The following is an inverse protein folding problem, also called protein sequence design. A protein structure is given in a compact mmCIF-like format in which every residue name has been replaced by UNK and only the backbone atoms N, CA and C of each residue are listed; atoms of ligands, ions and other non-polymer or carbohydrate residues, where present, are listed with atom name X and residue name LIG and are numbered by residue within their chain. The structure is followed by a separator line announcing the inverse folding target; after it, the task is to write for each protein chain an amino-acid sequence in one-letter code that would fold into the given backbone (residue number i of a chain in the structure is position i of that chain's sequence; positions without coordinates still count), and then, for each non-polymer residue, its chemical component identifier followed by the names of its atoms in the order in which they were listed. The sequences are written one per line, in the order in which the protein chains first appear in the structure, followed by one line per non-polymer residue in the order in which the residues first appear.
data_IF_659146187607
#
_entry.id   IF_659146187607
#
_cell.length_a   1.000
_cell.length_b   1.000
_cell.length_c   1.000
_cell.angle_alpha   90.00
_cell.angle_beta   90.00
_cell.angle_gamma   90.00
#
_symmetry.space_group_name_H-M   'P 1'
#
loop_
_entity.id
_entity.type
_entity.pdbx_description
1 polymer ?
#
# COMPACT_ATOMS: atom_id res chain seq x y z
N UNK A 1 2.13 -0.41 20.49
CA UNK A 1 3.77 -1.06 20.84
C UNK A 1 3.63 -1.89 20.05
N UNK A 2 4.48 -2.70 19.74
CA UNK A 2 4.22 -3.91 19.23
C UNK A 2 3.63 -4.63 20.56
N UNK A 3 2.63 -5.08 20.60
CA UNK A 3 1.34 -5.55 21.44
C UNK A 3 1.95 -5.94 22.97
N UNK A 4 3.03 -6.44 23.00
CA UNK A 4 3.79 -7.35 24.04
C UNK A 4 4.38 -6.14 24.77
N UNK A 5 4.22 -6.60 25.91
CA UNK A 5 5.27 -5.56 27.19
C UNK A 5 7.13 -5.96 26.91
N UNK A 6 7.82 -4.96 26.90
CA UNK A 6 9.40 -5.22 27.02
C UNK A 6 9.93 -5.29 28.23
N UNK A 7 10.99 -6.49 28.34
CA UNK A 7 11.43 -6.94 29.80
C UNK A 7 12.19 -5.93 30.11
N UNK A 8 11.83 -5.52 31.80
CA UNK A 8 12.82 -4.50 32.25
C UNK A 8 14.00 -4.62 32.42
N UNK A 9 14.90 -3.62 31.72
CA UNK A 9 16.37 -3.89 31.70
C UNK A 9 17.07 -3.11 33.25
N UNK A 10 18.24 -4.50 33.63
CA UNK A 10 18.75 -4.41 34.97
C UNK A 10 19.92 -4.16 34.64
N UNK A 11 20.73 -3.40 35.12
CA UNK A 11 22.44 -3.66 34.80
C UNK A 11 22.86 -4.92 35.13
N UNK A 12 23.73 -5.45 33.73
CA UNK A 12 24.57 -6.86 34.00
C UNK A 12 23.27 -7.61 33.62
N UNK A 13 21.94 -7.34 32.84
CA UNK A 13 21.42 -8.35 31.98
C UNK A 13 21.81 -8.76 30.39
N UNK A 14 21.65 -9.67 29.99
CA UNK A 14 22.00 -9.98 28.23
C UNK A 14 21.20 -8.81 27.67
N UNK A 15 21.45 -8.12 26.23
CA UNK A 15 21.18 -7.39 25.29
C UNK A 15 19.67 -7.79 24.93
N UNK A 16 18.65 -7.04 24.66
CA UNK A 16 17.78 -7.37 24.40
C UNK A 16 17.68 -7.53 22.67
N UNK A 17 17.06 -8.84 22.61
CA UNK A 17 16.91 -9.21 21.10
C UNK A 17 15.16 -9.60 20.67
N UNK A 18 14.85 -9.08 19.66
CA UNK A 18 14.31 -9.35 18.97
C UNK A 18 13.85 -10.44 18.20
N UNK A 19 13.49 -11.56 17.77
CA UNK A 19 13.37 -12.34 16.63
C UNK A 19 12.38 -12.67 15.71
N UNK A 20 11.16 -12.10 16.24
CA UNK A 20 10.28 -12.08 15.07
C UNK A 20 9.69 -10.46 15.40
N UNK A 21 9.94 -9.47 14.86
CA UNK A 21 9.59 -7.97 15.06
C UNK A 21 7.85 -8.03 14.40
N UNK A 22 6.70 -7.69 14.82
CA UNK A 22 5.58 -7.59 14.83
C UNK A 22 5.51 -6.02 14.29
N UNK A 23 6.68 -5.61 13.25
CA UNK A 23 6.37 -4.29 12.76
C UNK A 23 6.22 -4.67 10.63
N UNK A 24 5.36 -3.37 9.90
CA UNK A 24 5.29 -3.37 8.95
C UNK A 24 5.95 -2.70 8.51
N UNK A 25 6.61 -2.02 7.19
CA UNK A 25 6.54 -1.09 6.64
C UNK A 25 6.22 -0.72 5.13
N UNK A 26 5.71 0.26 4.76
CA UNK A 26 4.86 0.82 3.58
C UNK A 26 6.23 1.87 3.10
N UNK A 27 6.65 1.17 1.88
CA UNK A 27 7.10 2.06 0.94
C UNK A 27 6.21 2.76 0.06
N UNK A 28 6.60 4.59 0.43
CA UNK A 28 6.02 5.58 -0.22
C UNK A 28 6.54 6.39 -1.34
N UNK A 29 5.96 6.62 -2.49
CA UNK A 29 6.55 7.47 -3.32
C UNK A 29 6.52 8.91 -2.98
N UNK A 30 7.60 9.54 -3.15
CA UNK A 30 7.90 10.95 -2.76
C UNK A 30 6.72 11.56 -3.70
N UNK A 31 5.93 12.85 -3.03
CA UNK A 31 5.33 13.75 -3.52
C UNK A 31 5.64 14.33 -4.03
N UNK A 32 6.66 15.09 -3.69
CA UNK A 32 7.94 16.02 -4.20
C UNK A 32 9.17 15.89 -4.82
N UNK A 33 9.91 16.53 -5.45
CA UNK A 33 10.78 16.22 -6.57
C UNK A 33 12.18 15.97 -4.80
N UNK A 34 12.52 15.17 -4.58
CA UNK A 34 13.35 14.43 -3.38
C UNK A 34 14.98 14.08 -4.25
N UNK A 35 16.02 14.25 -3.22
CA UNK A 35 17.08 13.85 -3.81
C UNK A 35 16.87 12.12 -3.96
N UNK A 36 17.78 11.51 -5.09
CA UNK A 36 17.70 10.11 -5.14
C UNK A 36 17.92 9.14 -4.43
N UNK A 37 19.16 9.72 -3.34
CA UNK A 37 19.63 8.74 -1.81
C UNK A 37 18.35 8.69 -1.12
N UNK A 38 16.92 9.77 -1.22
CA UNK A 38 15.90 9.91 -0.03
C UNK A 38 14.90 8.89 -0.25
N UNK A 39 14.91 8.01 0.49
CA UNK A 39 13.65 7.20 0.77
C UNK A 39 12.58 7.26 1.34
N UNK A 40 11.37 6.81 1.53
CA UNK A 40 10.41 7.30 2.42
C UNK A 40 9.60 6.39 2.88
N UNK A 41 9.28 5.63 3.46
CA UNK A 41 8.27 4.60 4.66
C UNK A 41 7.21 5.16 5.46
N UNK A 42 6.29 4.91 5.04
CA UNK A 42 5.09 4.30 6.69
C UNK A 42 5.17 3.66 7.56
N UNK A 43 5.46 3.85 8.64
CA UNK A 43 5.78 3.15 9.97
C UNK A 43 4.30 2.79 10.59
N UNK A 44 4.66 2.01 11.82
CA UNK A 44 3.79 2.40 13.39
C UNK A 44 4.69 3.22 13.62
N UNK A 45 3.52 3.81 14.63
CA UNK A 45 3.82 4.69 15.52
C UNK A 45 4.63 4.29 16.76
N UNK A 46 4.78 2.88 16.99
CA UNK A 46 5.73 2.15 18.19
C UNK A 46 7.18 2.43 17.86
N UNK A 47 7.74 2.30 16.28
CA UNK A 47 8.74 2.38 15.52
C UNK A 47 9.70 3.32 15.59
N UNK A 48 10.93 3.01 16.59
CA UNK A 48 12.11 4.58 16.46
C UNK A 48 13.20 4.51 15.60
N UNK A 49 13.79 5.19 15.30
CA UNK A 49 14.45 5.75 14.29
C UNK A 49 16.01 4.23 14.25
N UNK A 50 16.10 3.72 15.29
CA UNK A 50 17.04 2.97 15.56
C UNK A 50 16.44 1.57 15.02
N UNK A 51 15.27 1.52 15.56
CA UNK A 51 14.52 0.34 14.77
C UNK A 51 14.32 0.09 13.20
N UNK A 52 13.78 1.51 12.54
CA UNK A 52 14.11 1.30 11.26
C UNK A 52 15.52 1.26 10.80
N UNK A 53 16.33 2.03 11.10
CA UNK A 53 17.99 1.55 10.90
C UNK A 53 17.87 -0.16 10.40
N UNK A 54 18.02 -0.21 11.85
CA UNK A 54 17.96 -1.79 12.21
C UNK A 54 17.38 -2.74 11.03
N UNK A 55 15.94 -2.84 10.79
CA UNK A 55 14.99 -3.37 10.40
C UNK A 55 15.63 -3.26 9.14
N UNK A 56 15.99 -2.39 8.19
CA UNK A 56 16.48 -2.37 7.06
C UNK A 56 17.83 -2.70 6.90
N UNK A 57 18.82 -2.79 7.43
CA UNK A 57 20.25 -3.23 7.74
C UNK A 57 20.01 -4.68 7.83
N UNK A 58 19.19 -5.06 8.60
CA UNK A 58 19.37 -6.84 9.31
C UNK A 58 18.68 -7.63 8.19
N UNK A 59 17.20 -7.35 7.74
CA UNK A 59 16.13 -7.71 7.10
C UNK A 59 17.06 -7.55 5.71
N UNK A 60 17.10 -6.54 5.23
CA UNK A 60 17.18 -5.84 4.08
C UNK A 60 18.58 -5.86 3.44
N UNK A 61 19.40 -5.61 3.90
CA UNK A 61 20.63 -5.88 4.07
C UNK A 61 20.70 -4.36 3.40
N UNK A 62 20.50 -3.12 3.18
CA UNK A 62 20.54 -2.37 2.98
C UNK A 62 21.16 -1.03 3.99
N UNK A 63 22.34 -0.87 3.22
CA UNK A 63 22.84 0.18 3.98
C UNK A 63 22.48 2.02 4.09
N UNK A 64 22.27 2.45 5.80
CA UNK A 64 21.16 3.38 6.01
C UNK A 64 22.50 4.20 6.65
N UNK A 65 22.24 5.37 5.66
CA UNK A 65 23.48 6.53 6.59
C UNK A 65 22.76 7.38 7.64
N UNK A 66 21.27 7.97 7.60
CA UNK A 66 20.54 8.63 8.32
C UNK A 66 19.09 8.39 8.24
N UNK A 67 18.56 8.17 9.82
CA UNK A 67 17.03 7.77 9.63
C UNK A 67 16.31 9.26 10.37
N UNK A 68 15.30 9.72 10.34
CA UNK A 68 14.28 10.63 10.68
C UNK A 68 13.29 10.41 10.39
N UNK A 69 12.67 10.54 11.76
CA UNK A 69 11.13 9.85 11.49
C UNK A 69 10.38 11.41 11.95
N UNK A 70 8.94 11.32 11.06
CA UNK A 70 7.75 12.39 11.61
C UNK A 70 6.36 11.77 11.80
N UNK A 71 5.89 12.31 12.91
CA UNK A 71 4.66 11.87 13.01
C UNK A 71 3.35 13.09 12.50
N UNK A 72 2.55 12.07 11.76
CA UNK A 72 1.08 12.74 11.03
C UNK A 72 0.05 12.27 11.36
N UNK A 73 -0.47 13.40 11.88
CA UNK A 73 -2.02 13.29 12.26
C UNK A 73 -2.76 12.89 11.23
N UNK A 74 -3.28 12.01 11.05
CA UNK A 74 -4.82 11.77 9.97
C UNK A 74 -5.72 12.83 10.21
N UNK A 75 -6.32 13.07 9.08
CA UNK A 75 -7.82 13.91 8.91
C UNK A 75 -8.62 13.86 9.28
N UNK A 76 -9.51 14.15 9.97
CA UNK A 76 -11.18 14.10 10.59
C UNK A 76 -11.79 14.50 10.07
N UNK A 77 -12.98 13.86 9.58
CA UNK A 77 -13.81 13.88 8.21
C UNK A 77 -15.36 13.79 8.39
N UNK A 78 -16.36 14.32 8.01
CA UNK A 78 -17.99 14.05 8.58
C UNK A 78 -18.04 13.40 7.15
N UNK A 79 -18.46 12.47 8.06
CA UNK A 79 -19.47 11.51 6.72
C UNK A 79 -20.65 11.74 6.33
N UNK A 80 -21.41 11.16 5.58
CA UNK A 80 -22.14 11.50 4.58
C UNK A 80 -23.60 11.40 5.79
N UNK A 81 -23.45 10.99 6.76
CA UNK A 81 -24.54 10.52 7.85
C UNK A 81 -24.43 12.43 9.03
N UNK A 82 -23.24 12.80 8.67
CA UNK A 82 -22.52 14.00 9.61
C UNK A 82 -21.78 13.61 10.89
N UNK A 83 -21.09 12.05 10.86
CA UNK A 83 -21.09 11.73 11.79
C UNK A 83 -19.26 12.44 11.63
N UNK A 84 -18.28 12.12 12.41
CA UNK A 84 -16.70 12.34 12.61
C UNK A 84 -16.11 11.25 12.35
N UNK A 85 -15.30 11.17 11.29
CA UNK A 85 -14.40 9.63 11.34
C UNK A 85 -12.89 10.97 11.54
N UNK A 86 -12.24 9.91 12.32
CA UNK A 86 -10.62 9.73 12.63
C UNK A 86 -10.01 9.15 11.37
N UNK A 87 -9.40 9.30 10.58
CA UNK A 87 -8.58 8.53 9.58
C UNK A 87 -7.27 8.36 10.64
N UNK A 88 -6.46 7.17 10.45
CA UNK A 88 -5.72 6.36 11.29
C UNK A 88 -3.98 7.69 11.22
N UNK A 89 -3.65 7.74 12.24
CA UNK A 89 -2.45 8.39 12.28
C UNK A 89 -1.34 7.58 12.21
N UNK A 90 -0.09 8.23 11.35
CA UNK A 90 1.10 7.04 11.07
C UNK A 90 2.23 8.21 11.27
N UNK A 91 3.35 7.35 11.42
CA UNK A 91 4.83 7.67 11.15
C UNK A 91 5.24 7.54 9.96
N UNK A 92 5.95 8.78 9.71
CA UNK A 92 6.80 8.68 7.99
C UNK A 92 8.14 8.61 8.73
N UNK A 93 9.08 7.54 8.36
CA UNK A 93 10.56 8.04 7.82
C UNK A 93 11.07 8.13 7.17
N UNK A 94 12.06 9.33 7.08
CA UNK A 94 12.89 9.83 5.71
C UNK A 94 14.20 9.27 6.28
N UNK A 95 14.66 8.64 5.20
CA UNK A 95 15.94 7.91 4.90
C UNK A 95 17.11 8.14 4.31
N UNK A 96 17.98 8.49 4.64
CA UNK A 96 18.82 8.77 3.48
C UNK A 96 19.68 7.74 3.45
N UNK A 97 19.68 7.56 1.81
CA UNK A 97 20.89 6.46 1.41
C UNK A 97 22.69 7.07 1.53
N UNK A 98 23.20 6.05 1.26
CA UNK A 98 24.76 6.50 0.88
C UNK A 98 24.76 6.93 -0.39
N UNK A 99 25.81 8.14 -1.07
CA UNK A 99 25.71 9.44 -1.64
C UNK A 99 25.92 8.18 -3.24
N UNK A 100 26.43 6.82 -2.52
CA UNK A 100 26.42 5.92 -4.16
C UNK A 100 25.36 5.58 -4.89
N UNK A 101 24.36 5.40 -3.72
CA UNK A 101 23.25 4.11 -4.31
C UNK A 101 22.02 5.67 -4.63
N UNK A 102 21.68 5.33 -5.77
CA UNK A 102 20.45 5.88 -5.90
C UNK A 102 19.41 5.47 -6.48
N UNK A 103 18.05 5.72 -5.50
CA UNK A 103 16.90 4.80 -5.47
C UNK A 103 15.88 5.91 -6.50
N UNK A 104 15.09 5.15 -7.06
CA UNK A 104 13.99 5.83 -8.56
C UNK A 104 12.98 4.97 -8.33
N UNK A 105 11.49 5.34 -7.52
CA UNK A 105 10.38 4.65 -7.51
C UNK A 105 10.21 4.35 -8.42
N UNK A 106 9.89 2.23 -8.39
CA UNK A 106 8.91 1.89 -10.07
C UNK A 106 8.58 2.12 -10.38
N UNK A 107 7.59 2.51 -11.62
CA UNK A 107 6.73 2.47 -12.62
C UNK A 107 5.92 1.09 -11.76
N UNK A 108 4.80 1.21 -11.09
CA UNK A 108 3.85 -0.45 -10.70
C UNK A 108 2.64 -0.92 -11.72
N UNK A 109 2.53 0.50 -12.53
CA UNK A 109 1.05 0.34 -13.26
C UNK A 109 1.43 1.12 -14.98
N UNK A 110 2.48 0.03 -15.24
CA UNK A 110 2.61 0.36 -16.79
C UNK A 110 1.65 0.75 -18.11
N UNK A 111 0.99 1.67 -18.56
CA UNK A 111 0.10 2.10 -19.30
C UNK A 111 -0.13 1.21 -20.27
N UNK A 112 0.47 0.43 -21.24
CA UNK A 112 0.31 -0.47 -21.57
C UNK A 112 -0.25 -2.10 -21.27
N UNK A 113 0.01 -2.16 -19.86
CA UNK A 113 -1.39 -3.24 -18.76
C UNK A 113 -2.54 -2.65 -19.09
N UNK A 114 -2.53 -1.44 -18.55
CA UNK A 114 -3.83 -1.00 -18.52
C UNK A 114 -4.39 -0.78 -19.54
N UNK A 115 -4.23 -0.53 -20.84
CA UNK A 115 -4.65 -0.75 -21.94
C UNK A 115 -5.40 -2.22 -22.49
N UNK A 116 -4.33 -2.78 -22.00
CA UNK A 116 -5.29 -4.29 -22.30
C UNK A 116 -6.20 -4.58 -21.49
N UNK A 117 -6.25 -4.41 -19.99
CA UNK A 117 -7.20 -4.70 -19.10
C UNK A 117 -8.25 -4.10 -19.50
N UNK A 118 -8.33 -2.47 -20.18
CA UNK A 118 -9.81 -1.57 -20.23
C UNK A 118 -9.92 -2.54 -21.90
N UNK A 119 -9.34 -2.95 -22.74
CA UNK A 119 -9.75 -3.67 -23.72
C UNK A 119 -10.47 -4.87 -23.89
N UNK A 120 -10.06 -5.59 -22.70
CA UNK A 120 -10.77 -7.00 -22.07
C UNK A 120 -11.92 -6.55 -21.30
N UNK A 121 -12.36 -5.81 -21.02
CA UNK A 121 -13.10 -4.92 -19.99
C UNK A 121 -13.94 -4.25 -20.73
N UNK A 122 -14.14 -3.90 -21.69
CA UNK A 122 -14.93 -3.13 -23.21
C UNK A 122 -15.13 -4.40 -23.95
N UNK A 123 -14.35 -5.73 -24.48
CA UNK A 123 -15.09 -6.31 -25.05
C UNK A 123 -16.16 -7.62 -24.34
N UNK A 124 -16.00 -7.62 -22.61
CA UNK A 124 -16.94 -8.04 -21.82
C UNK A 124 -18.51 -7.14 -21.74
N UNK A 125 -18.30 -6.20 -21.50
CA UNK A 125 -19.29 -5.13 -21.91
C UNK A 125 -20.04 -5.22 -23.05
N UNK A 126 -19.40 -5.23 -24.16
CA UNK A 126 -19.93 -5.40 -25.09
C UNK A 126 -21.10 -6.87 -25.67
N UNK A 127 -20.47 -7.70 -25.22
CA UNK A 127 -20.64 -9.36 -24.37
C UNK A 127 -22.29 -9.03 -24.12
N UNK A 128 -21.90 -8.45 -23.22
CA UNK A 128 -22.83 -8.07 -21.76
C UNK A 128 -24.48 -7.25 -22.95
N UNK A 129 -23.86 -6.36 -23.42
CA UNK A 129 -24.54 -5.16 -24.20
C UNK A 129 -25.81 -6.15 -25.31
N UNK A 130 -24.50 -7.00 -25.75
CA UNK A 130 -25.32 -7.81 -26.92
C UNK A 130 -26.29 -8.70 -26.67
N UNK A 131 -25.82 -9.61 -25.03
CA UNK A 131 -26.81 -10.35 -24.59
C UNK A 131 -28.48 -9.71 -24.12
N UNK A 132 -28.23 -8.59 -23.47
CA UNK A 132 -29.07 -7.76 -23.07
C UNK A 132 -29.97 -7.52 -24.12
N UNK A 133 -29.27 -6.91 -25.54
CA UNK A 133 -29.94 -6.77 -27.01
C UNK A 133 -31.13 -7.89 -27.26
N UNK A 134 -30.06 -8.97 -27.02
CA UNK A 134 -30.88 -10.66 -27.97
C UNK A 134 -32.09 -10.87 -26.68
N UNK A 135 -31.82 -10.49 -25.69
CA UNK A 135 -32.97 -10.94 -24.75
C UNK A 135 -33.83 -9.74 -24.61
N UNK A 136 -34.21 -8.30 -25.35
CA UNK A 136 -34.72 -7.57 -25.12
C UNK A 136 -35.65 -7.85 -26.71
N UNK A 137 -34.92 -8.38 -27.42
CA UNK A 137 -35.34 -9.11 -29.05
C UNK A 137 -36.91 -10.36 -28.82
N UNK A 138 -36.31 -10.71 -27.75
CA UNK A 138 -37.13 -12.44 -27.41
C UNK A 138 -38.23 -11.88 -26.41
N UNK A 139 -38.22 -10.57 -26.04
CA UNK A 139 -39.33 -10.63 -24.78
C UNK A 139 -40.52 -11.01 -25.05
N UNK A 140 -41.08 -11.22 -26.07
CA UNK A 140 -42.41 -11.63 -26.23
C UNK A 140 -42.46 -13.04 -26.06
N UNK A 141 -41.65 -13.81 -26.44
CA UNK A 141 -41.52 -15.21 -26.52
C UNK A 141 -40.75 -15.93 -24.96
N UNK A 142 -41.82 -16.10 -24.24
CA UNK A 142 -41.43 -16.82 -22.67
C UNK A 142 -40.80 -17.92 -22.28
N UNK A 143 -41.78 -19.17 -23.10
CA UNK A 143 -42.19 -20.34 -23.31
C UNK A 143 -41.49 -21.16 -24.49
N UNK A 144 -40.78 -20.34 -25.25
CA UNK A 144 -39.66 -20.82 -26.26
C UNK A 144 -38.57 -20.56 -26.18
N UNK A 145 -37.08 -22.08 -26.22
CA UNK A 145 -36.03 -21.85 -25.86
C UNK A 145 -35.46 -20.61 -28.05
N UNK A 146 -34.94 -19.71 -27.80
CA UNK A 146 -34.07 -18.68 -28.86
C UNK A 146 -33.22 -19.58 -30.01
N UNK A 147 -33.22 -20.63 -29.46
CA UNK A 147 -32.55 -21.42 -30.86
C UNK A 147 -33.01 -22.22 -31.97
N UNK A 148 -34.23 -22.54 -31.45
CA UNK A 148 -35.38 -22.78 -32.33
C UNK A 148 -35.59 -22.01 -34.00
N UNK A 149 -35.22 -21.98 -34.80
CA UNK A 149 -35.44 -21.08 -35.83
C UNK A 149 -36.38 -22.08 -37.31
N UNK A 150 -37.63 -21.24 -37.34
CA UNK A 150 -38.40 -21.78 -38.57
C UNK A 150 -38.80 -20.62 -38.83
#
# INVERSE_FOLDING_TARGET
MSTRVYPTFIKGNPRLRIFLPNFFMKLVKPKSNEPANHVRFIIPLEMTDDDVKNYLEKIYNVPVCQVRTSLYEGEIKKNHRNYLIKEPDFRMAHITLPEDIKFVFPDLFPQAKKDKDDEDQKRLLDQAADLMKQRRRNWDRKDIPSWFGL
#
